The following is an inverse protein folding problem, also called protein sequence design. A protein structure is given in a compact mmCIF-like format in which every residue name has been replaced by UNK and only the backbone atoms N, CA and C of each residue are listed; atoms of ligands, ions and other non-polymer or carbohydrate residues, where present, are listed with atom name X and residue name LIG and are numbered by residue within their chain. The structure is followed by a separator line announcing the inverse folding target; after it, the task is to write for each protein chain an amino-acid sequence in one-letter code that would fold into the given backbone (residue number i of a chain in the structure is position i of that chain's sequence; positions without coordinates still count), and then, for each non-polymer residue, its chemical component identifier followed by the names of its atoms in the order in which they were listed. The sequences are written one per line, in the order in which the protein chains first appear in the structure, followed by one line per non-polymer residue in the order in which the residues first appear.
data_IF_157590889656
#
_entry.id   IF_157590889656
#
_cell.length_a   1.000
_cell.length_b   1.000
_cell.length_c   1.000
_cell.angle_alpha   90.00
_cell.angle_beta   90.00
_cell.angle_gamma   90.00
#
_symmetry.space_group_name_H-M   'P 1'
#
loop_
_entity.id
_entity.type
_entity.pdbx_description
1 polymer ?
#
# COMPACT_ATOMS: atom_id res chain seq x y z
N UNK A 1 0.55 5.88 31.16
CA UNK A 1 0.89 7.09 30.73
C UNK A 1 0.54 7.12 29.19
N UNK A 2 -1.11 7.13 28.67
CA UNK A 2 -1.58 6.86 27.11
C UNK A 2 -2.26 8.35 26.39
N UNK A 3 -1.12 9.33 26.47
CA UNK A 3 -1.18 10.11 26.00
C UNK A 3 -0.23 11.17 24.88
N UNK A 4 0.53 10.15 23.83
CA UNK A 4 1.10 10.62 22.67
C UNK A 4 1.57 9.84 21.65
N UNK A 5 0.75 8.87 21.36
CA UNK A 5 0.49 7.89 20.30
C UNK A 5 -0.63 8.30 18.93
N UNK A 6 -1.37 9.09 19.18
CA UNK A 6 -2.24 9.53 17.94
C UNK A 6 -1.80 10.53 16.85
N UNK A 7 -0.97 11.69 17.58
CA UNK A 7 -0.49 12.43 16.88
C UNK A 7 0.81 11.88 16.27
N UNK A 8 1.66 11.22 16.66
CA UNK A 8 2.77 10.39 16.07
C UNK A 8 2.15 9.19 14.69
N UNK A 9 0.85 8.71 15.09
CA UNK A 9 -0.03 7.72 14.33
C UNK A 9 -0.44 8.44 12.87
N UNK A 10 -1.52 9.37 13.07
CA UNK A 10 -1.79 10.40 12.68
C UNK A 10 -0.37 10.98 11.31
N UNK A 11 0.24 11.43 12.08
CA UNK A 11 1.15 12.21 10.96
C UNK A 11 2.15 10.75 10.03
N UNK A 12 2.70 10.08 10.93
CA UNK A 12 2.69 8.68 10.38
C UNK A 12 2.02 8.08 8.63
N UNK A 13 0.68 8.44 9.22
CA UNK A 13 -0.32 8.15 8.13
C UNK A 13 -0.35 8.70 7.23
N UNK A 14 -0.49 10.40 7.22
CA UNK A 14 0.02 11.71 6.49
C UNK A 14 1.43 11.36 5.70
N UNK A 15 2.43 11.11 5.76
CA UNK A 15 3.43 11.02 5.17
C UNK A 15 3.38 9.66 4.40
N UNK A 16 2.65 8.72 4.83
CA UNK A 16 2.41 7.49 3.89
C UNK A 16 1.65 8.06 2.86
N UNK A 17 0.52 8.31 3.45
CA UNK A 17 -0.03 8.91 1.87
C UNK A 17 0.59 9.49 0.90
N UNK A 18 1.41 10.64 1.60
CA UNK A 18 2.08 11.52 0.31
C UNK A 18 2.80 10.81 -0.45
N UNK A 19 4.08 10.01 0.54
CA UNK A 19 4.83 9.29 0.05
C UNK A 19 4.12 8.10 -1.31
N UNK A 20 2.87 7.86 -1.19
CA UNK A 20 2.44 6.77 -1.71
C UNK A 20 2.05 7.73 -2.99
N UNK A 21 1.28 8.66 -2.92
CA UNK A 21 0.77 9.67 -3.77
C UNK A 21 2.14 10.06 -5.03
N UNK A 22 3.16 10.03 -4.20
CA UNK A 22 4.58 10.62 -5.23
C UNK A 22 5.16 8.95 -5.88
N UNK A 23 5.34 7.72 -5.13
CA UNK A 23 5.70 6.76 -5.69
C UNK A 23 4.97 6.58 -6.90
N UNK A 24 3.48 6.42 -6.69
CA UNK A 24 2.44 6.23 -7.69
C UNK A 24 2.70 7.04 -9.11
N UNK A 25 2.80 8.49 -8.96
CA UNK A 25 3.11 9.18 -9.59
C UNK A 25 4.92 8.86 -10.77
N UNK A 26 5.74 8.18 -9.78
CA UNK A 26 6.61 7.98 -10.82
C UNK A 26 6.41 6.26 -11.05
N UNK A 27 5.47 5.77 -10.73
CA UNK A 27 5.43 4.26 -11.23
C UNK A 27 4.33 4.32 -12.69
N UNK A 28 3.78 5.76 -12.99
CA UNK A 28 3.30 5.83 -14.12
C UNK A 28 4.00 6.06 -15.24
N UNK A 29 5.13 6.99 -15.16
CA UNK A 29 6.59 7.31 -15.76
C UNK A 29 7.14 5.92 -15.87
N UNK A 30 7.54 5.18 -15.09
CA UNK A 30 8.84 4.32 -15.68
C UNK A 30 8.33 2.85 -15.71
N UNK A 31 7.00 2.59 -15.29
CA UNK A 31 6.70 1.20 -15.00
C UNK A 31 5.13 1.58 -15.33
N UNK A 32 4.66 2.32 -16.63
CA UNK A 32 2.99 1.90 -17.01
C UNK A 32 2.48 0.91 -17.30
N UNK A 33 3.07 -0.40 -17.25
CA UNK A 33 2.84 -1.74 -17.27
C UNK A 33 2.33 -2.18 -16.19
N UNK A 34 2.60 -2.07 -15.14
CA UNK A 34 2.34 -2.07 -13.66
C UNK A 34 1.23 -1.67 -13.63
N UNK A 35 1.00 -0.42 -13.68
CA UNK A 35 0.21 0.61 -13.10
C UNK A 35 -1.43 0.37 -13.96
N UNK A 36 -1.18 -0.23 -15.26
CA UNK A 36 -2.35 -0.54 -16.13
C UNK A 36 -2.52 -2.08 -15.47
N UNK A 37 -2.02 -3.00 -14.78
CA UNK A 37 -1.90 -4.16 -13.93
C UNK A 37 -3.11 -3.79 -12.89
N UNK A 38 -2.03 -2.97 -11.63
CA UNK A 38 -3.09 -2.46 -10.76
C UNK A 38 -4.46 -1.93 -11.11
N UNK A 39 -4.57 -1.24 -12.72
CA UNK A 39 -6.00 -0.63 -12.85
C UNK A 39 -6.71 -1.52 -13.06
N UNK A 40 -6.68 -2.33 -13.57
CA UNK A 40 -7.51 -3.18 -14.00
C UNK A 40 -7.98 -4.48 -12.85
N UNK A 41 -7.25 -4.49 -11.84
CA UNK A 41 -7.23 -5.44 -10.28
C UNK A 41 -8.18 -4.26 -9.77
N UNK A 42 -8.27 -3.27 -10.12
CA UNK A 42 -8.82 -1.89 -8.97
C UNK A 42 -10.35 -2.36 -9.39
N UNK A 43 -10.22 -1.63 -10.85
CA UNK A 43 -12.01 -2.32 -11.78
C UNK A 43 -12.59 -3.23 -11.21
N UNK A 44 -11.64 -4.50 -11.43
CA UNK A 44 -12.53 -5.59 -11.21
C UNK A 44 -13.05 -5.96 -9.68
N UNK A 45 -11.89 -5.28 -8.53
CA UNK A 45 -12.40 -5.18 -7.29
C UNK A 45 -13.79 -3.69 -7.05
N UNK A 46 -13.93 -3.09 -8.13
CA UNK A 46 -14.53 -1.92 -7.82
C UNK A 46 -15.93 -3.31 -8.50
N UNK A 47 -16.44 -3.45 -9.79
CA UNK A 47 -17.19 -4.12 -10.43
C UNK A 47 -17.78 -5.05 -9.32
N UNK A 48 -17.05 -5.93 -8.16
CA UNK A 48 -17.24 -6.75 -7.06
C UNK A 48 -18.00 -6.23 -6.43
N UNK A 49 -17.64 -5.57 -5.84
CA UNK A 49 -18.06 -4.01 -4.57
C UNK A 49 -19.42 -3.94 -4.88
N UNK A 50 -19.54 -3.47 -5.90
CA UNK A 50 -20.38 -2.88 -6.75
C UNK A 50 -21.64 -3.68 -7.06
N UNK A 51 -21.78 -4.77 -7.39
CA UNK A 51 -21.70 -5.70 -7.86
C UNK A 51 -22.74 -6.88 -6.71
N UNK A 52 -22.15 -6.79 -5.51
CA UNK A 52 -21.99 -7.40 -4.01
C UNK A 52 -22.98 -6.67 -2.84
N UNK A 53 -22.71 -5.11 -2.64
CA UNK A 53 -22.84 -4.13 -1.95
C UNK A 53 -23.39 -3.28 -1.89
N UNK A 54 -23.33 -2.78 -3.37
CA UNK A 54 -24.15 -1.80 -3.99
C UNK A 54 -23.14 -0.47 -3.71
N UNK A 55 -21.79 -0.65 -3.50
CA UNK A 55 -20.66 0.43 -3.24
C UNK A 55 -20.47 0.79 -4.55
N UNK A 56 -20.53 2.48 -4.86
CA UNK A 56 -19.36 2.71 -5.90
C UNK A 56 -18.33 3.01 -5.66
N UNK A 57 -17.39 2.40 -5.93
CA UNK A 57 -15.87 3.10 -5.32
C UNK A 57 -14.83 3.30 -6.40
N UNK A 58 -14.13 4.61 -6.20
CA UNK A 58 -13.57 4.80 -6.96
C UNK A 58 -12.28 3.23 -7.40
N UNK A 59 -12.30 2.76 -8.61
CA UNK A 59 -11.20 1.42 -9.14
C UNK A 59 -9.98 2.56 -8.97
N UNK A 60 -9.30 3.68 -8.99
CA UNK A 60 -8.13 4.16 -8.89
C UNK A 60 -7.70 4.29 -7.31
N UNK A 61 -8.79 4.44 -6.47
CA UNK A 61 -8.61 4.48 -4.98
C UNK A 61 -8.32 2.91 -4.83
N UNK A 62 -9.31 1.88 -5.45
CA UNK A 62 -8.51 0.30 -4.87
C UNK A 62 -7.69 -0.16 -5.46
N UNK A 63 -7.71 0.60 -6.73
CA UNK A 63 -6.11 -0.15 -7.46
C UNK A 63 -5.00 0.66 -6.61
N UNK A 64 -4.71 1.81 -5.96
CA UNK A 64 -3.66 2.30 -5.36
C UNK A 64 -3.35 1.77 -3.89
N UNK A 65 -4.64 0.98 -3.22
CA UNK A 65 -4.69 0.86 -2.01
C UNK A 65 -4.52 -0.86 -2.36
N UNK A 66 -4.96 -1.58 -3.35
CA UNK A 66 -3.83 -2.81 -3.59
C UNK A 66 -2.64 -2.76 -3.90
N UNK A 67 -2.17 -1.48 -4.27
CA UNK A 67 -0.56 -1.58 -4.79
C UNK A 67 -0.15 -1.11 -3.29
N UNK A 68 -0.74 -0.71 -2.68
CA UNK A 68 0.14 0.12 -1.01
C UNK A 68 0.02 -1.48 -0.07
N UNK A 69 -1.00 -2.03 0.00
CA UNK A 69 -0.57 -3.55 0.59
C UNK A 69 0.13 -4.36 0.26
N UNK A 70 0.47 -4.31 -1.55
CA UNK A 70 1.63 -4.95 -1.85
C UNK A 70 2.62 -4.97 -1.47
N UNK A 71 2.81 -3.73 -1.37
CA UNK A 71 4.13 -2.70 -0.98
C UNK A 71 4.59 -2.65 0.48
N UNK A 72 3.63 -2.81 1.24
CA UNK A 72 3.23 -3.09 2.96
C UNK A 72 4.14 -4.78 3.17
N UNK A 73 3.45 -5.34 2.49
CA UNK A 73 3.90 -7.24 2.42
C UNK A 73 4.97 -7.26 2.55
N UNK A 74 5.67 -6.50 0.64
CA UNK A 74 7.05 -7.03 0.78
C UNK A 74 8.08 -6.07 1.34
N UNK A 75 7.13 -5.21 2.16
CA UNK A 75 8.47 -4.31 3.18
C UNK A 75 8.46 -4.99 4.19
N UNK A 76 7.24 -5.92 4.90
CA UNK A 76 7.46 -6.85 5.98
C UNK A 76 7.94 -7.81 5.63
N UNK A 77 8.37 -8.49 5.08
CA UNK A 77 8.73 -9.61 4.01
C UNK A 77 10.63 -9.41 4.15
N UNK A 78 10.78 -8.45 4.08
CA UNK A 78 12.49 -7.43 3.45
C UNK A 78 12.41 -7.70 5.38
N UNK A 79 11.93 -7.02 5.86
CA UNK A 79 12.39 -6.40 7.68
C UNK A 79 12.28 -8.13 8.46
N UNK A 80 11.39 -9.08 8.08
CA UNK A 80 11.68 -10.14 8.88
C UNK A 80 12.78 -11.22 7.97
N UNK A 81 13.35 -11.25 6.93
CA UNK A 81 14.47 -11.29 6.57
C UNK A 81 15.80 -11.12 6.54
N UNK A 82 15.82 -9.61 7.22
CA UNK A 82 16.79 -9.11 7.80
C UNK A 82 17.29 -9.03 9.40
N UNK A 83 15.87 -8.99 9.98
CA UNK A 83 15.79 -9.29 11.50
C UNK A 83 15.99 -10.83 11.47
N UNK A 84 16.16 -11.51 11.40
CA UNK A 84 16.78 -12.91 11.14
C UNK A 84 17.63 -12.92 11.10
N UNK A 85 18.06 -12.70 10.19
CA UNK A 85 19.70 -12.41 9.31
C UNK A 85 20.72 -12.16 10.63
N UNK A 86 19.86 -10.89 11.30
CA UNK A 86 21.12 -10.17 12.32
C UNK A 86 20.63 -10.89 13.94
N UNK A 87 19.50 -11.43 14.07
CA UNK A 87 19.78 -12.77 15.00
C UNK A 87 20.37 -13.63 15.24
N UNK A 88 20.95 -14.45 13.91
CA UNK A 88 21.75 -15.45 13.32
C UNK A 88 22.77 -15.10 13.36
N UNK A 89 23.34 -13.76 13.11
CA UNK A 89 24.88 -13.45 13.11
C UNK A 89 25.26 -13.03 14.94
N UNK A 90 24.39 -13.10 15.93
CA UNK A 90 24.23 -12.83 17.27
C UNK A 90 24.68 -14.10 18.01
N UNK A 91 24.43 -15.13 17.44
CA UNK A 91 24.99 -16.52 18.01
C UNK A 91 25.94 -17.50 17.50
#
# INVERSE_FOLDING_TARGET
MPKRHGFSHGLATFISIISGGILVGLLRVYLPLLVKMFDRVGLWLSEILEKHLGIEYSPQLLSTAVFAALMAFLWGVAFAFLYRHQLKDRD
#
